data_IF_135151948868
#
_entry.id   IF_135151948868
#
_cell.length_a   1.000
_cell.length_b   1.000
_cell.length_c   1.000
_cell.angle_alpha   90.00
_cell.angle_beta   90.00
_cell.angle_gamma   90.00
#
_symmetry.space_group_name_H-M   'P 1'
#
loop_
_entity.id
_entity.type
_entity.pdbx_description
1 polymer ?
#
# COMPACT_ATOMS: atom_id res chain seq x y z
N UNK A 1 5.63 7.67 3.93
CA UNK A 1 6.33 7.93 3.07
C UNK A 1 5.12 7.79 1.79
N UNK A 2 5.16 9.07 1.31
CA UNK A 2 4.07 9.80 0.47
C UNK A 2 4.35 9.21 -1.02
N UNK A 3 3.64 8.72 -2.21
CA UNK A 3 3.90 7.94 -3.70
C UNK A 3 5.36 7.45 -3.34
N UNK A 4 5.64 6.99 -2.58
CA UNK A 4 7.73 6.82 -2.92
C UNK A 4 8.24 5.99 -4.23
N UNK A 5 7.43 5.42 -5.08
CA UNK A 5 7.27 4.73 -6.13
C UNK A 5 6.88 5.68 -7.57
N UNK A 6 6.30 7.05 -7.88
CA UNK A 6 5.88 7.50 -8.47
C UNK A 6 7.27 7.85 -8.94
N UNK A 7 7.65 7.77 -10.73
CA UNK A 7 8.70 7.85 -11.76
C UNK A 7 9.70 7.00 -11.60
N UNK A 8 9.50 5.91 -10.30
CA UNK A 8 10.54 5.09 -10.21
C UNK A 8 10.62 4.29 -11.45
N UNK A 9 12.17 3.19 -11.61
CA UNK A 9 11.71 2.29 -12.18
C UNK A 9 11.79 1.36 -11.40
N UNK A 10 11.25 -0.17 -12.45
CA UNK A 10 10.55 -1.82 -11.42
C UNK A 10 11.90 -1.79 -10.57
N UNK A 11 13.16 -1.53 -11.20
CA UNK A 11 14.36 -2.18 -10.33
C UNK A 11 14.16 -1.52 -8.62
N UNK A 12 13.88 -0.01 -9.04
CA UNK A 12 14.16 0.91 -7.83
C UNK A 12 12.87 0.47 -6.73
N UNK A 13 11.30 0.58 -7.45
CA UNK A 13 10.27 0.18 -6.81
C UNK A 13 10.73 -1.28 -5.73
N UNK A 14 11.44 -2.07 -6.60
CA UNK A 14 11.61 -3.92 -5.68
C UNK A 14 12.97 -3.07 -4.89
N UNK A 15 14.07 -2.52 -4.96
CA UNK A 15 14.78 -2.04 -3.77
C UNK A 15 14.16 -1.39 -2.31
N UNK A 16 13.13 -0.31 -3.13
CA UNK A 16 12.28 0.31 -2.17
C UNK A 16 11.93 -0.79 -0.91
N UNK A 17 10.80 -2.00 -1.82
CA UNK A 17 10.24 -2.38 -0.99
C UNK A 17 11.20 -3.11 0.30
N UNK A 18 12.18 -3.95 -0.65
CA UNK A 18 13.54 -4.64 0.60
C UNK A 18 13.55 -3.47 1.52
N UNK A 19 13.66 -2.55 1.59
CA UNK A 19 14.08 -1.23 2.59
C UNK A 19 12.84 -1.07 3.62
N UNK A 20 11.49 -1.04 2.97
CA UNK A 20 10.21 -1.14 3.79
C UNK A 20 10.30 -2.02 4.45
N UNK A 21 10.32 -3.41 4.01
CA UNK A 21 10.59 -4.71 4.59
C UNK A 21 11.62 -5.12 5.96
N UNK A 22 12.72 -4.53 5.67
CA UNK A 22 13.74 -4.64 6.27
C UNK A 22 13.88 -3.27 7.94
N UNK A 23 13.15 -2.52 7.39
CA UNK A 23 12.50 -1.13 8.42
C UNK A 23 11.30 -2.36 9.40
N UNK A 24 10.86 -3.08 8.82
CA UNK A 24 9.02 -3.67 9.52
C UNK A 24 9.89 -4.89 10.41
N UNK A 25 11.07 -5.77 9.79
CA UNK A 25 11.67 -6.67 10.28
C UNK A 25 12.32 -6.07 11.95
N UNK A 26 13.07 -4.81 11.74
CA UNK A 26 13.82 -4.16 12.68
C UNK A 26 12.56 -3.46 13.87
N UNK A 27 11.46 -3.82 13.75
CA UNK A 27 10.40 -3.38 14.42
C UNK A 27 9.81 -1.85 14.59
N UNK A 28 10.35 -1.72 13.20
CA UNK A 28 9.86 -0.07 13.01
C UNK A 28 8.62 0.10 12.20
N UNK A 29 7.53 0.80 12.88
CA UNK A 29 6.19 1.03 12.11
C UNK A 29 6.22 1.94 11.04
N UNK A 30 5.91 1.28 9.74
CA UNK A 30 5.67 2.09 8.58
C UNK A 30 4.69 2.50 8.63
N UNK A 31 3.92 3.98 7.82
CA UNK A 31 2.88 4.50 7.10
C UNK A 31 3.27 4.72 5.57
N UNK A 32 2.83 3.92 5.04
CA UNK A 32 2.96 4.25 3.35
C UNK A 32 1.27 4.42 2.39
N UNK A 33 1.71 5.21 1.99
CA UNK A 33 1.12 6.02 1.32
C UNK A 33 0.99 5.58 -0.28
N UNK A 34 0.06 5.12 -0.94
CA UNK A 34 0.48 4.34 -2.37
C UNK A 34 -0.63 4.47 -3.39
N UNK A 35 -0.75 4.41 -4.20
CA UNK A 35 -1.82 4.43 -5.58
C UNK A 35 -1.52 2.67 -6.12
N UNK A 36 -0.17 2.39 -6.18
CA UNK A 36 -0.37 0.91 -6.84
C UNK A 36 -0.82 0.08 -5.62
N UNK A 37 -1.65 -0.98 -6.00
CA UNK A 37 -2.53 -1.34 -4.76
C UNK A 37 -1.81 -2.66 -4.84
N UNK A 38 -1.07 -3.71 -6.20
CA UNK A 38 -0.29 -4.83 -5.78
C UNK A 38 1.24 -4.41 -4.75
N UNK A 39 1.51 -3.50 -4.71
CA UNK A 39 2.45 -3.29 -4.04
C UNK A 39 2.45 -2.96 -2.29
N UNK A 40 1.36 -2.14 -2.23
CA UNK A 40 0.64 -1.92 -0.56
C UNK A 40 0.14 -3.10 -0.30
N UNK A 41 -0.56 -4.12 -1.10
CA UNK A 41 -0.81 -5.33 -0.64
C UNK A 41 0.26 -5.97 -0.36
N UNK A 42 1.66 -6.38 -1.25
CA UNK A 42 2.42 -6.91 -0.67
C UNK A 42 3.53 -6.62 0.22
N UNK A 43 3.48 -5.06 1.15
CA UNK A 43 4.41 -4.39 1.78
C UNK A 43 3.76 -4.07 3.37
N UNK A 44 2.27 -4.05 3.27
CA UNK A 44 1.36 -3.76 4.18
C UNK A 44 1.22 -5.08 5.13
N UNK A 45 0.90 -4.74 6.06
CA UNK A 45 0.10 -5.82 7.35
C UNK A 45 -1.34 -5.37 6.75
N UNK A 46 -1.45 -4.17 6.95
CA UNK A 46 -2.89 -3.47 6.84
C UNK A 46 -3.67 -2.60 6.06
N UNK A 47 -4.41 -2.39 5.49
CA UNK A 47 -4.68 -0.78 4.66
C UNK A 47 -5.58 0.12 4.97
N UNK A 48 -5.90 1.19 4.63
CA UNK A 48 -6.81 2.02 4.60
C UNK A 48 -7.20 2.84 3.18
N UNK A 49 -8.71 2.87 2.53
CA UNK A 49 -8.64 3.61 1.83
C UNK A 49 -9.46 4.80 2.22
N UNK A 50 -8.85 5.97 1.57
CA UNK A 50 -9.35 7.26 1.92
C UNK A 50 -9.86 7.46 0.73
N UNK A 51 -10.72 8.20 0.60
CA UNK A 51 -11.51 9.20 -0.49
C UNK A 51 -12.42 10.55 0.03
N UNK A 52 -11.64 11.12 -0.63
CA UNK A 52 -12.17 13.25 -0.08
C UNK A 52 -12.33 12.89 1.10
N UNK A 53 -11.27 12.89 1.84
CA UNK A 53 -10.77 13.09 3.47
C UNK A 53 -11.46 12.08 4.16
N UNK A 54 -12.07 11.23 3.63
CA UNK A 54 -13.24 10.36 4.39
C UNK A 54 -12.29 8.92 4.29
N UNK A 55 -12.34 8.10 5.50
CA UNK A 55 -12.15 6.75 5.77
C UNK A 55 -13.06 5.78 4.75
N UNK A 56 -12.91 5.20 4.05
CA UNK A 56 -14.21 4.52 3.40
C UNK A 56 -14.29 2.92 3.23
N UNK A 57 -12.99 2.85 3.55
CA UNK A 57 -12.81 0.90 3.97
C UNK A 57 -11.44 1.01 4.43
N UNK A 58 -11.07 -0.31 5.42
CA UNK A 58 -10.21 -0.67 5.86
C UNK A 58 -9.86 -2.21 5.92
N UNK A 59 -9.04 -2.94 6.38
CA UNK A 59 -9.14 -4.35 6.72
C UNK A 59 -7.51 -4.73 6.79
N UNK A 60 -7.00 -5.97 6.63
CA UNK A 60 -5.85 -6.79 6.66
C UNK A 60 -5.54 -7.17 4.79
N UNK A 61 -4.03 -6.34 5.10
CA UNK A 61 -4.01 -6.60 3.66
C UNK A 61 -3.88 -7.88 2.91
N UNK A 62 -4.10 -9.02 4.11
CA UNK A 62 -3.80 -10.43 3.62
C UNK A 62 -5.38 -11.04 3.15
N UNK A 63 -6.73 -9.45 2.79
CA UNK A 63 -7.80 -10.00 2.64
C UNK A 63 -7.52 -10.60 0.84
N UNK A 64 -8.22 -11.46 0.31
CA UNK A 64 -8.53 -11.87 -0.66
C UNK A 64 -9.17 -10.73 -1.62
N UNK A 65 -10.06 -10.60 -0.92
CA UNK A 65 -11.02 -9.14 -1.32
C UNK A 65 -10.47 -8.09 -1.79
N UNK A 66 -9.63 -7.64 -1.38
CA UNK A 66 -9.28 -6.23 -1.13
C UNK A 66 -8.95 -5.36 -2.69
N UNK A 67 -8.52 -6.24 -3.71
CA UNK A 67 -8.75 -5.30 -5.18
C UNK A 67 -10.04 -5.46 -5.39
N UNK A 68 -11.03 -6.22 -5.24
CA UNK A 68 -12.50 -6.25 -5.85
C UNK A 68 -13.03 -4.77 -4.48
N UNK A 69 -12.43 -4.98 -3.46
CA UNK A 69 -13.61 -4.29 -2.78
C UNK A 69 -12.37 -2.27 -3.16
N UNK A 70 -11.26 -2.30 -3.31
CA UNK A 70 -10.89 -1.21 -3.55
C UNK A 70 -11.68 -0.58 -5.11
N UNK A 71 -11.68 -1.76 -6.09
CA UNK A 71 -12.08 -1.26 -7.50
C UNK A 71 -13.60 -0.67 -7.53
N UNK A 72 -14.54 -1.55 -6.50
CA UNK A 72 -15.76 -1.01 -6.37
C UNK A 72 -15.87 0.15 -5.84
N UNK A 73 -15.16 0.99 -5.01
CA UNK A 73 -15.12 2.28 -4.69
C UNK A 73 -14.12 3.32 -5.47
N UNK A 74 -13.32 2.98 -6.25
CA UNK A 74 -12.79 3.98 -6.98
C UNK A 74 -13.35 4.08 -8.56
N UNK A 75 -14.27 2.85 -9.00
CA UNK A 75 -14.59 3.39 -10.44
C UNK A 75 -16.32 4.00 -10.01
N UNK A 76 -16.62 4.69 -9.30
CA UNK A 76 -17.39 6.01 -9.59
C UNK A 76 -17.11 7.00 -10.35
#
# INVERSE_FOLDING_TARGET
>A
MDEPTEGLQPSNVALLGDHIESARDAGRGVLLIEQHLELAKRLADRFIVLEKGEIVDSGPASDPDLAARVARRLLI
#
